data_IF_813599051913
#
_entry.id   IF_813599051913
#
_cell.length_a   1.000
_cell.length_b   1.000
_cell.length_c   1.000
_cell.angle_alpha   90.00
_cell.angle_beta   90.00
_cell.angle_gamma   90.00
#
_symmetry.space_group_name_H-M   'P 1'
#
loop_
_entity.id
_entity.type
_entity.pdbx_description
1 polymer ?
#
# COMPACT_ATOMS: atom_id res chain seq x y z
N UNK A 1 -6.39 -21.70 2.75
CA UNK A 1 -5.00 -20.87 1.82
C UNK A 1 -5.05 -21.46 0.91
N UNK A 2 -5.32 -20.10 0.39
CA UNK A 2 -5.03 -19.85 -1.26
C UNK A 2 -4.26 -20.39 -1.54
N UNK A 3 -3.78 -21.68 -2.42
CA UNK A 3 -2.69 -21.55 -3.22
C UNK A 3 -2.16 -20.68 -4.26
N UNK A 4 -0.91 -20.40 -4.50
CA UNK A 4 -0.44 -19.45 -5.22
C UNK A 4 -0.47 -20.38 -6.81
N UNK A 5 -1.81 -19.65 -7.79
CA UNK A 5 -1.76 -20.24 -8.97
C UNK A 5 -2.06 -18.87 -9.76
N UNK A 6 -1.99 -19.48 -11.08
CA UNK A 6 -2.85 -17.95 -12.30
C UNK A 6 -4.75 -17.98 -12.04
N UNK A 7 -4.35 -17.07 -12.38
CA UNK A 7 -5.49 -16.48 -11.55
C UNK A 7 -5.93 -15.72 -9.74
N UNK A 8 -4.69 -15.94 -9.27
CA UNK A 8 -4.29 -15.96 -7.69
C UNK A 8 -3.90 -14.56 -7.48
N UNK A 9 -4.36 -13.90 -6.28
CA UNK A 9 -3.82 -12.57 -6.28
C UNK A 9 -2.71 -12.81 -5.65
N UNK A 10 -1.21 -11.90 -5.42
CA UNK A 10 -0.44 -11.80 -4.53
C UNK A 10 -0.21 -10.78 -4.10
N UNK A 11 0.60 -10.66 -2.95
CA UNK A 11 1.45 -9.51 -2.03
C UNK A 11 2.74 -10.28 -2.33
N UNK A 12 3.75 -9.28 -3.25
CA UNK A 12 4.88 -9.47 -3.08
C UNK A 12 6.10 -8.60 -2.54
N UNK A 13 7.07 -9.08 -1.65
CA UNK A 13 7.72 -7.88 -1.40
C UNK A 13 9.07 -8.11 -2.15
N UNK A 14 9.82 -6.93 -2.73
CA UNK A 14 10.79 -7.09 -3.55
C UNK A 14 11.68 -6.06 -2.45
N UNK A 15 12.50 -5.98 -3.11
CA UNK A 15 14.06 -5.21 -2.44
C UNK A 15 14.50 -4.25 -3.61
N UNK A 16 14.92 -3.19 -3.59
CA UNK A 16 15.88 -2.58 -4.35
C UNK A 16 16.99 -2.09 -3.28
N UNK A 17 18.51 -1.34 -3.95
CA UNK A 17 19.36 -0.78 -3.33
C UNK A 17 18.98 -0.19 -1.90
N UNK A 18 17.81 0.41 -1.85
CA UNK A 18 17.25 1.86 -1.22
C UNK A 18 16.65 0.80 0.12
N UNK A 19 15.83 0.32 0.10
CA UNK A 19 14.84 -0.51 0.77
C UNK A 19 13.56 -1.22 0.11
N UNK A 20 12.91 -2.31 0.90
CA UNK A 20 12.03 -3.03 0.63
C UNK A 20 10.52 -2.17 -0.71
N UNK A 21 10.22 -2.72 -1.22
CA UNK A 21 9.09 -1.78 -1.89
C UNK A 21 7.87 -3.51 -2.06
N UNK A 22 6.93 -3.22 -2.05
CA UNK A 22 5.64 -4.26 -2.58
C UNK A 22 5.23 -4.24 -3.91
N UNK A 23 5.14 -5.26 -4.24
CA UNK A 23 3.79 -5.24 -5.76
C UNK A 23 2.51 -6.30 -4.99
N UNK A 24 1.48 -5.53 -5.59
CA UNK A 24 0.03 -6.39 -5.65
C UNK A 24 -0.09 -6.80 -7.07
N UNK A 25 -0.52 -7.65 -7.08
CA UNK A 25 -0.72 -7.81 -8.49
C UNK A 25 -1.85 -9.62 -8.68
N UNK A 26 -2.10 -9.79 -10.01
CA UNK A 26 -2.73 -11.13 -9.99
C UNK A 26 -1.65 -12.15 -10.78
N UNK A 27 -1.46 -13.41 -10.46
CA UNK A 27 -0.81 -14.49 -11.31
C UNK A 27 -1.02 -14.37 -12.59
N UNK A 28 -0.21 -14.21 -13.61
CA UNK A 28 -0.67 -14.54 -15.09
C UNK A 28 -0.25 -16.34 -15.50
N UNK A 29 1.13 -16.54 -14.76
CA UNK A 29 1.56 -17.50 -15.50
C UNK A 29 2.56 -17.86 -14.04
N UNK A 30 2.27 -19.36 -14.03
CA UNK A 30 3.39 -19.98 -12.92
C UNK A 30 4.53 -20.83 -13.75
N UNK A 31 5.27 -20.32 -14.58
CA UNK A 31 5.87 -21.49 -15.79
C UNK A 31 7.12 -21.34 -15.24
N UNK A 32 8.10 -22.63 -14.98
CA UNK A 32 9.50 -23.20 -14.66
C UNK A 32 9.52 -22.66 -13.05
N UNK A 33 8.66 -22.21 -12.38
CA UNK A 33 8.80 -21.73 -10.95
C UNK A 33 8.84 -20.67 -10.85
N UNK A 34 8.89 -19.94 -11.91
CA UNK A 34 8.68 -18.51 -11.78
C UNK A 34 7.11 -18.00 -11.79
N UNK A 35 6.97 -16.82 -11.59
CA UNK A 35 5.66 -16.27 -11.79
C UNK A 35 5.33 -14.68 -12.29
N UNK A 36 4.52 -14.98 -13.61
CA UNK A 36 5.24 -13.46 -13.94
C UNK A 36 3.74 -13.05 -13.00
N UNK A 37 3.49 -11.88 -12.90
CA UNK A 37 2.96 -10.95 -11.87
C UNK A 37 2.55 -9.65 -12.82
N UNK A 38 1.19 -9.36 -12.72
CA UNK A 38 0.45 -8.26 -13.41
C UNK A 38 0.20 -7.26 -12.86
N UNK A 39 -0.09 -5.69 -11.99
CA UNK A 39 -0.36 -5.01 -11.49
C UNK A 39 0.05 -3.72 -11.25
N UNK A 40 0.40 -3.67 -9.96
CA UNK A 40 1.12 -1.83 -9.29
C UNK A 40 2.36 -2.07 -8.67
N UNK A 41 3.56 -1.70 -8.74
CA UNK A 41 4.21 -1.49 -7.96
C UNK A 41 4.16 -0.30 -6.52
N UNK A 42 4.61 -0.52 -5.22
CA UNK A 42 4.11 0.29 -4.54
C UNK A 42 5.33 0.81 -3.49
N UNK A 43 6.39 1.89 -3.88
CA UNK A 43 7.41 2.18 -2.77
C UNK A 43 6.69 2.96 -2.07
N UNK A 44 7.33 2.93 -0.41
CA UNK A 44 6.54 4.14 0.49
C UNK A 44 7.67 5.32 0.49
N UNK A 45 8.05 6.25 0.17
CA UNK A 45 8.94 6.85 -0.37
C UNK A 45 9.03 8.30 1.03
N UNK A 46 7.83 8.40 0.92
CA UNK A 46 7.97 8.95 2.42
C UNK A 46 8.06 8.80 4.02
N UNK A 47 7.62 6.99 3.89
CA UNK A 47 8.37 6.65 4.94
C UNK A 47 9.74 6.19 4.96
N UNK A 48 10.54 6.06 4.02
CA UNK A 48 11.96 5.30 3.45
C UNK A 48 12.61 7.03 3.90
N UNK A 49 11.83 8.01 3.63
CA UNK A 49 12.88 9.17 3.78
C UNK A 49 12.70 9.84 5.87
N UNK A 50 11.23 9.55 6.00
CA UNK A 50 11.35 9.33 7.72
C UNK A 50 11.68 8.29 8.34
N UNK A 51 12.05 7.48 8.44
CA UNK A 51 12.87 6.32 8.24
C UNK A 51 14.84 6.87 8.49
N UNK A 52 14.96 7.05 7.02
CA UNK A 52 16.32 7.71 6.93
C UNK A 52 16.79 8.91 7.71
N UNK A 53 15.58 10.00 8.16
CA UNK A 53 15.75 10.76 8.83
C UNK A 53 15.72 10.61 10.61
N UNK A 54 15.69 9.37 10.86
CA UNK A 54 15.30 9.29 12.26
C UNK A 54 13.93 9.54 13.07
N UNK A 55 12.76 10.04 12.26
CA UNK A 55 11.59 10.86 12.19
C UNK A 55 10.59 9.56 12.10
N UNK A 56 10.91 8.29 12.29
CA UNK A 56 10.04 7.44 12.37
C UNK A 56 10.84 6.01 13.36
N UNK A 57 10.06 4.97 14.07
CA UNK A 57 10.24 4.39 14.92
C UNK A 57 9.01 3.27 15.14
N UNK A 58 9.56 2.44 15.79
CA UNK A 58 8.21 1.21 16.07
C UNK A 58 7.91 0.61 14.70
N UNK A 59 6.43 0.23 14.78
CA UNK A 59 5.88 -0.59 13.42
C UNK A 59 5.65 0.38 12.24
N UNK A 60 5.87 1.72 12.16
CA UNK A 60 6.20 1.84 10.45
C UNK A 60 7.72 1.35 10.03
N UNK A 61 9.01 1.22 10.87
CA UNK A 61 10.17 0.63 10.68
C UNK A 61 9.97 -0.72 10.43
N UNK A 62 9.23 -1.50 11.18
CA UNK A 62 9.18 -2.44 11.24
C UNK A 62 8.38 -2.98 9.94
N UNK A 63 7.30 -2.18 9.74
CA UNK A 63 6.85 -2.55 7.94
C UNK A 63 7.28 -2.49 6.77
N UNK A 64 8.28 -1.18 6.91
CA UNK A 64 9.35 -1.49 5.98
C UNK A 64 10.18 -2.20 5.83
N UNK A 65 10.76 -2.95 6.98
CA UNK A 65 12.13 -3.58 7.10
C UNK A 65 10.93 -5.25 7.07
N UNK A 66 10.18 -5.76 7.55
CA UNK A 66 9.25 -7.04 7.10
C UNK A 66 7.59 -6.47 6.54
N UNK A 67 7.79 -6.66 5.24
CA UNK A 67 5.92 -5.94 4.59
C UNK A 67 5.09 -7.27 4.84
N UNK A 68 4.29 -7.22 4.88
CA UNK A 68 3.45 -8.28 5.18
C UNK A 68 1.44 -7.42 4.81
N UNK A 69 0.99 -7.75 4.04
CA UNK A 69 -0.59 -7.21 4.03
C UNK A 69 -1.40 -6.73 5.15
N UNK A 70 -0.89 -7.31 6.39
CA UNK A 70 -1.39 -6.60 7.25
C UNK A 70 -0.77 -5.45 8.41
N UNK A 71 0.13 -4.98 7.60
CA UNK A 71 1.17 -4.06 8.30
C UNK A 71 1.42 -2.54 6.88
N UNK A 72 1.07 -3.08 5.81
CA UNK A 72 0.81 -2.50 4.79
C UNK A 72 0.32 -1.15 4.44
N UNK A 73 -1.18 -1.24 6.41
CA UNK A 73 -1.25 0.60 6.18
C UNK A 73 -0.21 1.48 6.16
N UNK A 74 0.57 1.33 7.24
CA UNK A 74 2.12 2.04 7.44
C UNK A 74 2.71 2.54 6.31
N UNK A 75 2.88 1.50 5.01
CA UNK A 75 3.22 2.01 3.35
C UNK A 75 2.53 3.08 3.16
N UNK A 76 0.75 2.63 2.65
CA UNK A 76 -0.03 3.51 1.96
C UNK A 76 -0.67 5.20 2.34
N UNK A 77 -0.51 4.90 3.96
CA UNK A 77 -0.89 6.23 4.56
C UNK A 77 0.17 7.62 4.04
N UNK A 78 1.23 7.02 3.31
CA UNK A 78 2.56 8.24 3.58
C UNK A 78 2.24 8.01 1.57
N UNK A 79 3.37 9.08 1.38
CA UNK A 79 3.67 9.65 0.22
C UNK A 79 4.07 8.30 -0.88
N UNK A 80 3.57 7.77 -1.46
CA UNK A 80 3.96 6.80 -2.31
C UNK A 80 4.53 6.98 -3.69
N UNK A 81 5.33 6.53 -4.22
CA UNK A 81 5.68 6.01 -5.57
C UNK A 81 5.30 4.92 -6.27
N UNK A 82 4.45 4.40 -7.23
CA UNK A 82 3.83 3.62 -7.93
C UNK A 82 3.36 4.09 -8.98
N UNK A 83 3.30 2.64 -9.72
CA UNK A 83 2.83 2.40 -11.24
C UNK A 83 3.10 0.78 -11.90
N UNK A 84 2.56 0.92 -12.88
CA UNK A 84 2.62 -0.71 -13.29
C UNK A 84 3.53 -1.19 -13.35
N UNK A 85 3.19 -2.63 -12.83
CA UNK A 85 4.09 -3.62 -13.07
C UNK A 85 3.30 -5.12 -13.51
N UNK A 86 4.19 -5.86 -14.51
CA UNK A 86 3.89 -6.72 -15.51
C UNK A 86 5.58 -7.43 -15.92
N UNK A 87 6.08 -8.24 -14.76
CA UNK A 87 7.47 -9.14 -15.12
C UNK A 87 7.06 -10.35 -13.79
N UNK A 88 8.27 -11.17 -14.08
CA UNK A 88 8.63 -12.30 -13.57
C UNK A 88 8.96 -12.00 -11.86
N UNK A 89 8.74 -12.56 -11.21
CA UNK A 89 9.02 -13.12 -9.91
C UNK A 89 9.44 -14.18 -9.26
N UNK A 90 10.41 -14.48 -9.04
CA UNK A 90 10.92 -15.68 -7.94
C UNK A 90 11.02 -15.88 -6.95
N UNK A 91 9.85 -16.87 -6.28
CA UNK A 91 9.52 -16.88 -5.14
C UNK A 91 11.72 -17.79 -3.92
N UNK A 92 12.40 -17.76 -4.42
CA UNK A 92 13.91 -17.76 -4.14
C UNK A 92 14.10 -16.97 -3.65
N UNK A 93 13.92 -15.40 -3.85
CA UNK A 93 14.24 -14.52 -3.93
C UNK A 93 13.32 -13.09 -3.26
N UNK A 94 12.17 -13.18 -3.37
CA UNK A 94 11.10 -12.40 -3.60
C UNK A 94 9.89 -13.29 -2.45
N UNK A 95 9.60 -12.89 -1.55
CA UNK A 95 8.41 -13.10 -0.51
C UNK A 95 7.29 -12.90 -1.47
N UNK A 96 6.63 -13.94 -1.75
CA UNK A 96 5.44 -13.90 -2.36
C UNK A 96 3.98 -14.09 -0.95
N UNK A 97 2.91 -13.38 -0.79
CA UNK A 97 2.12 -13.84 -0.27
C UNK A 97 0.98 -13.89 -0.81
N UNK A 98 0.20 -15.11 -0.82
CA UNK A 98 -1.53 -14.96 -1.62
C UNK A 98 -2.26 -14.10 -0.46
N UNK A 99 -3.14 -13.31 -1.27
CA UNK A 99 -3.70 -12.37 -0.81
C UNK A 99 -5.32 -12.84 -1.57
N UNK A 100 -6.28 -12.52 -1.45
CA UNK A 100 -7.54 -12.46 -1.58
C UNK A 100 -7.76 -11.42 -2.53
N UNK A 101 -9.08 -11.53 -3.35
CA UNK A 101 -9.54 -10.79 -4.24
C UNK A 101 -9.90 -9.17 -3.64
N UNK A 102 -10.57 -9.30 -2.41
CA UNK A 102 -10.80 -8.12 -1.84
C UNK A 102 -9.92 -7.29 -1.10
N UNK A 103 -8.76 -7.81 -0.18
CA UNK A 103 -7.21 -7.36 -0.22
C UNK A 103 -6.79 -6.78 -1.14
N UNK A 104 -6.83 -7.74 -2.41
CA UNK A 104 -6.28 -7.04 -3.68
C UNK A 104 -6.97 -5.84 -4.08
N UNK A 105 -7.78 -5.62 -4.22
CA UNK A 105 -8.62 -4.64 -4.47
C UNK A 105 -8.99 -3.38 -3.60
N UNK A 106 -9.19 -3.50 -2.40
CA UNK A 106 -8.88 -2.66 -1.17
C UNK A 106 -7.28 -1.91 -1.36
N UNK A 107 -6.17 -2.40 -1.44
CA UNK A 107 -4.87 -1.75 -1.86
C UNK A 107 -4.72 -1.16 -2.88
N UNK A 108 -4.98 -1.98 -4.16
CA UNK A 108 -5.21 -1.07 -6.07
C UNK A 108 -6.13 0.17 -5.61
N UNK A 109 -7.46 -0.22 -4.84
CA UNK A 109 -7.97 1.47 -4.69
C UNK A 109 -7.18 2.41 -4.21
N UNK A 110 -6.32 1.97 -3.05
CA UNK A 110 -5.84 2.99 -2.16
C UNK A 110 -4.82 4.02 -3.56
N UNK A 111 -4.43 3.18 -3.53
CA UNK A 111 -3.66 3.98 -5.10
C UNK A 111 -4.30 5.18 -6.06
N UNK A 112 -5.17 3.83 -6.82
CA UNK A 112 -6.24 4.54 -8.02
C UNK A 112 -6.77 5.50 -7.15
N UNK A 113 -7.67 5.41 -6.07
CA UNK A 113 -8.48 6.35 -5.57
C UNK A 113 -7.27 7.48 -5.43
N UNK A 114 -6.21 7.78 -5.19
CA UNK A 114 -5.13 9.06 -4.79
C UNK A 114 -5.58 9.08 -3.07
N UNK A 115 -5.47 8.15 -2.50
CA UNK A 115 -5.75 8.41 -1.10
C UNK A 115 -5.10 8.93 -0.34
N UNK A 116 -3.52 7.66 -0.46
CA UNK A 116 -2.12 7.99 -0.20
C UNK A 116 -1.51 9.33 0.32
N UNK A 117 -2.14 9.99 -0.81
CA UNK A 117 -1.77 11.60 -0.88
C UNK A 117 -2.18 12.24 0.39
N UNK A 118 -3.73 12.13 0.11
CA UNK A 118 -4.23 12.61 1.25
C UNK A 118 -4.31 12.65 2.52
N UNK A 119 -3.93 11.46 2.74
CA UNK A 119 -3.56 10.56 4.48
C UNK A 119 -1.81 11.92 4.60
N UNK A 120 -1.36 11.68 3.48
CA UNK A 120 0.20 12.58 3.51
C UNK A 120 -0.31 13.93 3.83
N UNK A 121 -0.77 14.68 3.00
CA UNK A 121 -1.25 15.84 2.93
C UNK A 121 -1.86 16.17 4.54
N UNK A 122 -2.87 15.79 5.32
CA UNK A 122 -3.35 15.73 6.34
C UNK A 122 -2.30 15.76 6.81
N UNK A 123 -1.56 14.93 7.82
CA UNK A 123 -0.45 13.84 8.44
C UNK A 123 0.81 15.61 8.10
N UNK A 124 1.10 15.94 7.56
CA UNK A 124 2.16 16.78 6.99
C UNK A 124 2.12 18.15 6.62
N UNK A 125 0.67 18.60 7.24
CA UNK A 125 0.36 20.13 7.36
C UNK A 125 0.61 20.94 8.39
N UNK A 126 1.55 21.94 8.13
CA UNK A 126 1.79 22.93 9.01
C UNK A 126 1.56 23.53 10.03
N UNK A 127 -0.05 24.02 9.64
CA UNK A 127 -0.58 24.40 10.32
C UNK A 127 -1.84 23.96 10.60
N UNK A 128 -3.22 24.34 11.58
CA UNK A 128 -4.19 24.51 12.14
C UNK A 128 -5.52 24.59 10.68
N UNK A 129 -5.25 25.25 9.95
CA UNK A 129 -6.03 25.87 8.53
C UNK A 129 -5.90 24.72 7.86
N UNK A 130 -4.58 24.60 7.22
CA UNK A 130 -4.21 23.55 5.88
C UNK A 130 -4.65 22.36 6.73
N UNK A 131 -4.68 21.79 7.98
CA UNK A 131 -5.15 20.88 8.26
C UNK A 131 -6.63 20.23 8.21
N UNK A 132 -7.40 21.37 8.43
CA UNK A 132 -8.69 21.64 8.43
C UNK A 132 -8.88 21.18 7.05
N UNK A 133 -8.60 21.90 6.14
CA UNK A 133 -8.55 22.18 4.44
C UNK A 133 -8.46 20.76 4.05
N UNK A 134 -7.04 19.67 4.29
CA UNK A 134 -6.67 18.71 4.02
C UNK A 134 -7.76 17.36 4.60
N UNK A 135 -8.47 17.66 5.56
CA UNK A 135 -9.42 16.80 6.61
C UNK A 135 -10.54 17.28 5.68
N UNK A 136 -10.79 18.38 5.19
CA UNK A 136 -11.97 18.35 4.38
C UNK A 136 -12.04 17.58 3.20
N UNK A 137 -10.74 17.44 1.89
CA UNK A 137 -10.49 16.87 0.96
C UNK A 137 -10.61 15.65 0.98
N UNK A 138 -9.93 15.02 2.45
CA UNK A 138 -10.01 13.72 2.86
C UNK A 138 -11.44 12.95 3.08
N UNK A 139 -12.17 13.64 3.74
CA UNK A 139 -13.29 13.00 4.02
C UNK A 139 -14.73 13.65 2.78
N UNK A 140 -14.11 14.55 2.11
CA UNK A 140 -15.02 14.52 0.64
C UNK A 140 -14.76 13.66 -0.05
N UNK A 141 -13.46 12.96 -0.13
CA UNK A 141 -13.16 11.84 -1.12
C UNK A 141 -13.27 10.70 -0.47
N UNK A 142 -13.62 10.62 0.77
CA UNK A 142 -13.73 9.09 1.15
C UNK A 142 -15.70 9.23 1.22
N UNK A 143 -16.21 9.68 1.34
CA UNK A 143 -17.88 9.85 0.95
C UNK A 143 -17.86 9.94 -0.38
N UNK A 144 -17.04 10.08 -1.37
CA UNK A 144 -17.54 9.57 -2.72
C UNK A 144 -16.90 8.17 -3.41
N UNK A 145 -16.32 7.40 -2.15
CA UNK A 145 -16.11 6.21 -3.16
C UNK A 145 -17.08 5.11 -3.15
N UNK A 146 -16.68 4.40 -4.26
CA UNK A 146 -17.81 3.70 -5.00
C UNK A 146 -17.75 2.15 -4.12
N UNK A 147 -16.41 1.72 -4.04
CA UNK A 147 -16.56 0.82 -3.22
C UNK A 147 -17.05 0.64 -2.05
N UNK A 148 -17.44 0.17 -1.59
CA UNK A 148 -18.46 -0.21 0.20
C UNK A 148 -16.88 -0.98 0.73
N UNK A 149 -16.36 -1.62 0.02
CA UNK A 149 -14.99 -2.49 1.12
C UNK A 149 -13.66 -1.30 1.23
N UNK A 150 -13.88 -0.51 -0.29
CA UNK A 150 -12.53 0.25 0.41
C UNK A 150 -12.94 1.25 1.04
N UNK A 151 -14.43 1.88 1.09
CA UNK A 151 -14.46 3.17 1.43
C UNK A 151 -14.38 2.91 3.18
N UNK A 152 -15.20 1.11 4.14
CA UNK A 152 -15.36 0.72 4.96
C UNK A 152 -13.72 0.72 5.49
N UNK A 153 -12.39 0.44 4.88
CA UNK A 153 -11.12 0.16 5.49
C UNK A 153 -10.61 1.45 5.35
N UNK A 154 -10.63 2.52 4.36
CA UNK A 154 -10.38 3.79 4.70
C UNK A 154 -10.61 4.48 5.58
N UNK A 155 -12.22 3.96 6.23
CA UNK A 155 -12.64 5.09 7.47
C UNK A 155 -12.10 4.72 8.52
N UNK A 156 -11.95 3.28 8.58
CA UNK A 156 -11.54 2.72 9.88
C UNK A 156 -9.76 2.86 10.13
N UNK A 157 -9.43 3.42 8.82
CA UNK A 157 -7.82 3.63 9.20
C UNK A 157 -7.89 5.27 9.57
N UNK A 158 -8.68 6.15 8.85
CA UNK A 158 -9.10 7.57 9.50
C UNK A 158 -9.39 7.57 10.98
N UNK A 159 -10.19 6.80 11.61
CA UNK A 159 -10.78 6.93 13.16
C UNK A 159 -9.76 6.28 13.88
N UNK A 160 -8.88 5.29 13.28
CA UNK A 160 -7.71 4.62 13.82
C UNK A 160 -6.25 6.17 13.68
N UNK A 161 -5.97 7.06 13.25
CA UNK A 161 -5.58 7.90 12.46
C UNK A 161 -5.85 9.29 13.60
N UNK A 162 -7.03 9.13 14.22
CA UNK A 162 -7.70 10.47 15.09
C UNK A 162 -7.72 11.93 13.89
N UNK A 163 -8.16 11.08 12.62
CA UNK A 163 -8.48 11.89 11.49
C UNK A 163 -10.26 12.19 11.39
N UNK A 164 -10.90 11.15 12.14
CA UNK A 164 -11.99 11.44 12.47
C UNK A 164 -12.84 11.15 14.11
#
# INVERSE_FOLDING_TARGET
MSKLKPGSFAFVVKRDETSNYIVIGKILTDYNKLYRIKGTFIRPTGLIERVNAGRAQGKPVEALNNPDPNNCVFFIIDRLDAGEFDEEVDPRYDKIIPINENRFFVLDGWVKEGLSDLFYNYFNSSTAEERDEARTLLIGRMNSLVSQELKEHVYAVARSSRIL
#
